data_IF_881849180287
#
_entry.id   IF_881849180287
#
_cell.length_a   1.000
_cell.length_b   1.000
_cell.length_c   1.000
_cell.angle_alpha   90.00
_cell.angle_beta   90.00
_cell.angle_gamma   90.00
#
_symmetry.space_group_name_H-M   'P 1'
#
loop_
_entity.id
_entity.type
_entity.pdbx_description
1 polymer ?
#
# COMPACT_ATOMS: atom_id res chain seq x y z
N UNK A 1 -20.54 -21.84 34.91
CA UNK A 1 -19.10 -22.09 34.17
C UNK A 1 -18.78 -20.36 34.56
N UNK A 2 -18.08 -20.05 35.20
CA UNK A 2 -17.67 -18.84 34.86
C UNK A 2 -16.92 -18.59 33.81
N UNK A 3 -17.69 -17.82 32.93
CA UNK A 3 -16.79 -16.65 32.60
C UNK A 3 -15.83 -16.24 32.53
N UNK A 4 -14.75 -16.80 32.34
CA UNK A 4 -13.42 -15.96 32.79
C UNK A 4 -12.98 -15.19 31.43
N UNK A 5 -13.49 -13.69 31.57
CA UNK A 5 -13.32 -12.46 30.99
C UNK A 5 -11.77 -13.15 30.77
N UNK A 6 -11.23 -13.53 28.81
CA UNK A 6 -10.24 -13.50 28.90
C UNK A 6 -9.27 -11.89 28.50
N UNK A 7 -8.72 -11.57 29.06
CA UNK A 7 -8.35 -10.25 28.19
C UNK A 7 -7.73 -10.09 26.52
N UNK A 8 -8.26 -9.79 26.42
CA UNK A 8 -8.25 -9.63 24.88
C UNK A 8 -8.78 -11.43 24.20
N UNK A 9 -9.10 -10.61 22.28
CA UNK A 9 -10.15 -11.62 21.81
C UNK A 9 -9.24 -12.52 20.93
N UNK A 10 -9.32 -13.66 20.71
CA UNK A 10 -8.78 -14.88 19.78
C UNK A 10 -9.08 -14.77 18.82
N UNK A 11 -10.80 -14.40 18.33
CA UNK A 11 -11.42 -14.08 16.97
C UNK A 11 -10.61 -13.51 16.38
N UNK A 12 -10.95 -13.79 14.77
CA UNK A 12 -10.74 -13.23 13.61
C UNK A 12 -10.84 -11.89 13.31
N UNK A 13 -10.51 -10.26 13.50
CA UNK A 13 -10.23 -9.55 13.60
C UNK A 13 -11.86 -9.39 12.25
N UNK A 14 -12.85 -8.20 12.52
CA UNK A 14 -14.17 -8.08 12.07
C UNK A 14 -14.24 -6.27 12.12
N UNK A 15 -13.89 -5.67 11.06
CA UNK A 15 -13.91 -4.21 10.67
C UNK A 15 -15.52 -3.72 10.45
N UNK A 16 -15.55 -3.10 11.18
CA UNK A 16 -16.95 -2.00 11.20
C UNK A 16 -17.03 -1.22 9.89
N UNK A 17 -18.15 -0.73 9.08
CA UNK A 17 -18.00 0.56 7.74
C UNK A 17 -17.47 1.75 8.61
N UNK A 18 -17.19 2.75 8.12
CA UNK A 18 -16.70 3.95 8.45
C UNK A 18 -17.81 4.76 7.86
N UNK A 19 -18.94 5.36 8.33
CA UNK A 19 -19.81 6.32 8.75
C UNK A 19 -19.20 8.09 8.52
N UNK A 20 -18.52 8.21 8.20
CA UNK A 20 -17.59 9.26 7.71
C UNK A 20 -18.33 10.69 7.31
N UNK A 21 -19.66 10.34 6.42
CA UNK A 21 -20.58 11.59 6.39
C UNK A 21 -21.52 11.98 7.65
N UNK A 22 -21.64 11.47 8.77
CA UNK A 22 -22.17 11.40 9.92
C UNK A 22 -21.63 13.19 10.11
N UNK A 23 -22.73 13.62 11.45
CA UNK A 23 -22.48 14.23 12.25
C UNK A 23 -21.49 13.91 13.76
N UNK A 24 -21.39 12.75 13.91
CA UNK A 24 -20.75 12.22 14.77
C UNK A 24 -19.27 11.79 14.03
N UNK A 25 -18.89 11.61 12.95
CA UNK A 25 -18.05 11.28 12.57
C UNK A 25 -17.01 12.54 12.91
N UNK A 26 -18.00 14.08 12.34
CA UNK A 26 -17.55 14.97 12.17
C UNK A 26 -17.62 16.07 13.35
N UNK A 27 -17.82 15.39 14.05
CA UNK A 27 -17.61 16.21 15.69
C UNK A 27 -16.44 15.98 16.72
N UNK A 28 -15.83 17.29 16.81
CA UNK A 28 -14.61 17.05 17.23
C UNK A 28 -14.46 16.67 18.82
N UNK A 29 -15.86 17.05 19.70
CA UNK A 29 -15.48 16.91 21.04
C UNK A 29 -15.60 15.10 20.81
N UNK A 30 -15.91 14.36 20.62
CA UNK A 30 -16.49 13.13 20.07
C UNK A 30 -15.25 12.26 19.60
N UNK A 31 -14.46 12.97 18.46
CA UNK A 31 -13.10 12.34 18.12
C UNK A 31 -12.38 12.54 19.45
N UNK A 32 -12.02 13.51 20.42
CA UNK A 32 -11.11 13.37 21.39
C UNK A 32 -11.21 12.59 22.37
N UNK A 33 -13.08 12.67 22.88
CA UNK A 33 -13.45 11.33 23.66
C UNK A 33 -12.92 10.24 23.13
N UNK A 34 -13.05 9.73 21.84
CA UNK A 34 -12.47 8.67 21.41
C UNK A 34 -11.03 8.19 21.13
N UNK A 35 -10.12 9.54 21.12
CA UNK A 35 -8.77 9.15 21.13
C UNK A 35 -8.35 9.40 22.17
N UNK A 36 -9.30 9.90 23.70
CA UNK A 36 -8.87 9.63 24.87
C UNK A 36 -8.88 8.03 25.20
N UNK A 37 -10.46 7.58 25.15
CA UNK A 37 -10.47 6.20 25.10
C UNK A 37 -9.25 4.97 24.73
N UNK A 38 -9.70 5.10 23.55
CA UNK A 38 -8.33 4.56 23.04
C UNK A 38 -6.81 4.64 23.13
N UNK A 39 -5.81 5.56 23.60
CA UNK A 39 -5.05 6.05 24.08
C UNK A 39 -5.16 5.56 25.43
N UNK A 40 -6.00 5.29 26.06
CA UNK A 40 -5.51 4.95 27.21
C UNK A 40 -5.90 3.35 27.32
N UNK A 41 -6.50 2.48 26.45
CA UNK A 41 -6.23 1.29 25.87
C UNK A 41 -4.61 0.93 25.94
N UNK A 42 -4.63 1.74 24.43
CA UNK A 42 -2.82 1.44 24.05
C UNK A 42 -2.03 1.53 25.23
N UNK A 43 -2.11 2.56 25.79
CA UNK A 43 -1.46 3.31 26.72
C UNK A 43 -1.19 1.39 28.00
N UNK A 44 -2.54 1.33 28.58
CA UNK A 44 -2.43 0.50 29.64
C UNK A 44 -1.70 -1.11 28.85
N UNK A 45 -1.82 -1.33 27.59
CA UNK A 45 -1.80 -2.81 26.65
C UNK A 45 -0.17 -2.89 26.59
N UNK A 46 0.01 -1.61 25.52
CA UNK A 46 1.97 -1.78 25.22
C UNK A 46 2.27 -2.15 23.92
N UNK A 47 1.27 -3.24 23.39
CA UNK A 47 1.91 -4.36 22.48
C UNK A 47 2.59 -3.94 21.40
N UNK A 48 2.13 -3.03 20.83
CA UNK A 48 2.60 -2.10 19.44
C UNK A 48 3.61 -1.15 19.82
N UNK A 49 4.16 -1.67 20.67
CA UNK A 49 5.28 0.15 21.35
C UNK A 49 6.66 -0.42 19.74
N UNK A 50 6.67 -1.47 19.29
CA UNK A 50 7.96 -1.90 17.98
C UNK A 50 7.37 -1.88 16.81
N UNK A 51 6.15 -1.46 16.62
CA UNK A 51 5.60 -1.70 15.66
C UNK A 51 5.26 -0.57 14.30
N UNK A 52 5.01 0.65 15.05
CA UNK A 52 5.67 2.28 14.24
C UNK A 52 5.86 3.26 14.67
N UNK A 53 6.14 4.26 14.50
CA UNK A 53 6.41 5.22 15.36
C UNK A 53 5.34 5.67 16.02
N UNK A 54 4.18 5.73 16.31
CA UNK A 54 2.84 6.82 16.44
C UNK A 54 2.46 5.98 17.53
N UNK A 55 2.97 4.85 18.34
CA UNK A 55 2.97 3.94 19.59
C UNK A 55 3.94 4.56 20.83
N UNK A 56 5.38 4.40 20.30
CA UNK A 56 6.21 5.13 21.31
C UNK A 56 6.16 6.43 21.47
N UNK A 57 5.69 7.02 20.32
CA UNK A 57 5.11 8.77 20.85
C UNK A 57 4.05 9.09 21.60
N UNK A 58 3.13 8.05 21.54
CA UNK A 58 2.03 7.85 22.61
C UNK A 58 2.27 8.06 23.65
N UNK A 59 3.53 6.76 24.03
CA UNK A 59 4.13 6.28 25.53
C UNK A 59 4.86 7.42 25.63
N UNK A 60 5.59 8.18 25.24
CA UNK A 60 6.77 8.59 25.62
C UNK A 60 5.96 10.17 26.10
N UNK A 61 4.57 10.46 25.46
CA UNK A 61 4.03 11.78 25.53
C UNK A 61 3.26 11.77 27.17
N UNK A 62 2.75 9.89 27.15
CA UNK A 62 2.31 9.76 28.27
C UNK A 62 3.22 9.53 29.80
N UNK A 63 3.76 9.13 29.69
CA UNK A 63 5.19 9.17 30.73
C UNK A 63 5.94 9.87 30.82
N UNK A 64 6.17 10.72 30.19
CA UNK A 64 6.43 12.73 30.84
C UNK A 64 4.98 13.20 30.84
N UNK A 65 4.40 12.90 30.79
CA UNK A 65 3.38 13.86 31.28
C UNK A 65 3.31 13.57 33.30
N UNK A 66 2.30 14.66 33.48
CA UNK A 66 2.27 14.94 35.59
C UNK A 66 1.48 14.00 36.12
N UNK A 67 1.05 13.47 35.14
CA UNK A 67 -0.20 12.16 36.15
C UNK A 67 0.56 10.77 35.35
N UNK A 68 1.26 10.71 34.49
CA UNK A 68 1.62 9.73 34.16
C UNK A 68 0.59 8.71 33.33
N UNK A 69 -0.45 9.57 32.86
CA UNK A 69 -2.06 9.00 32.13
C UNK A 69 -2.19 9.87 31.35
N UNK A 70 -3.57 9.49 30.45
CA UNK A 70 -3.50 10.00 29.49
C UNK A 70 -4.34 11.19 30.02
N UNK A 71 -5.10 11.25 30.94
CA UNK A 71 -5.33 12.90 31.30
C UNK A 71 -4.33 14.29 31.31
N UNK A 72 -3.20 13.44 31.71
CA UNK A 72 -2.05 14.14 31.71
C UNK A 72 -1.37 15.29 30.38
N UNK A 73 -2.08 13.88 29.52
CA UNK A 73 -1.38 14.92 27.79
C UNK A 73 -1.81 15.93 27.44
N UNK A 74 -1.55 16.93 26.90
CA UNK A 74 -2.36 18.00 26.54
C UNK A 74 -3.28 17.46 24.97
N UNK A 75 -4.02 18.22 24.84
CA UNK A 75 -4.59 17.82 23.53
C UNK A 75 -4.02 18.01 21.86
N UNK A 76 -3.42 19.15 22.50
CA UNK A 76 -2.49 19.42 20.99
C UNK A 76 -1.78 18.44 20.77
N UNK A 77 -0.97 17.91 21.47
CA UNK A 77 -0.06 16.89 20.95
C UNK A 77 -0.24 15.51 20.70
N UNK A 78 -1.97 15.09 20.96
CA UNK A 78 -2.71 14.28 20.22
C UNK A 78 -2.17 13.89 18.72
N UNK A 79 -1.83 15.08 17.78
CA UNK A 79 -1.69 15.19 16.69
C UNK A 79 -0.49 14.60 16.45
N UNK A 80 0.74 14.90 17.24
CA UNK A 80 1.64 13.90 16.72
C UNK A 80 1.68 12.70 16.65
N UNK A 81 0.84 11.97 17.83
CA UNK A 81 0.67 10.56 16.96
C UNK A 81 -0.20 10.32 16.01
N UNK A 82 -1.05 10.75 16.03
CA UNK A 82 -2.16 11.19 14.33
C UNK A 82 -0.70 10.99 13.04
N UNK A 83 -0.44 12.33 13.40
CA UNK A 83 1.13 12.34 12.31
C UNK A 83 1.93 11.20 11.72
N UNK A 84 2.27 10.43 12.58
CA UNK A 84 2.98 9.30 12.81
C UNK A 84 2.15 7.98 12.55
N UNK A 85 0.81 8.17 12.32
CA UNK A 85 0.26 6.74 12.14
C UNK A 85 0.13 7.01 10.44
N UNK A 86 0.49 5.70 9.33
CA UNK A 86 0.36 5.52 8.44
C UNK A 86 -0.79 5.06 7.66
N UNK A 87 -2.08 4.34 8.50
CA UNK A 87 -3.40 3.94 8.40
C UNK A 87 -2.80 2.24 7.10
N UNK A 88 -1.84 1.76 7.89
CA UNK A 88 -0.71 0.62 7.45
C UNK A 88 -1.81 -0.61 7.99
N UNK A 89 -2.81 -0.43 8.90
CA UNK A 89 -3.44 -1.47 9.26
C UNK A 89 -3.18 -2.57 9.92
N UNK A 90 -1.58 -2.37 10.01
CA UNK A 90 -0.67 -3.68 10.97
C UNK A 90 -1.22 -4.22 12.16
N UNK A 91 -1.40 -2.82 13.06
CA UNK A 91 -1.79 -3.04 14.56
C UNK A 91 -2.92 -3.95 14.69
N UNK A 92 -4.02 -3.45 13.80
CA UNK A 92 -5.36 -3.66 13.70
C UNK A 92 -5.30 -5.31 13.70
N UNK A 93 -4.65 -5.53 12.53
CA UNK A 93 -4.73 -7.23 11.79
C UNK A 93 -3.37 -8.24 12.44
N UNK A 94 -2.69 -7.50 13.09
CA UNK A 94 -1.55 -8.72 14.09
C UNK A 94 -1.38 -8.35 15.13
N UNK A 95 -1.68 -7.40 16.11
CA UNK A 95 -1.17 -7.15 17.34
C UNK A 95 -2.32 -7.04 18.17
N UNK A 96 -3.43 -5.79 18.20
CA UNK A 96 -4.41 -5.56 18.92
C UNK A 96 -5.45 -6.71 19.08
N UNK A 97 -5.48 -7.16 20.22
CA UNK A 97 -6.22 -8.44 21.06
C UNK A 97 -7.69 -7.79 21.15
N UNK A 98 -7.95 -6.30 21.02
CA UNK A 98 -9.26 -5.49 21.77
C UNK A 98 -9.65 -5.14 20.13
N UNK A 99 -9.78 -5.43 18.99
CA UNK A 99 -10.12 -5.40 18.20
C UNK A 99 -11.94 -6.31 17.66
N UNK A 100 -13.10 -5.31 17.48
CA UNK A 100 -13.78 -6.24 17.09
C UNK A 100 -13.70 -7.32 16.64
N UNK A 101 -14.10 -8.27 16.92
CA UNK A 101 -15.81 -8.25 18.11
C UNK A 101 -15.69 -8.45 19.57
N UNK A 102 -14.38 -8.01 20.00
CA UNK A 102 -14.14 -7.45 21.24
C UNK A 102 -14.84 -6.27 22.05
N UNK A 103 -15.30 -6.25 22.87
CA UNK A 103 -16.14 -5.44 23.33
C UNK A 103 -15.74 -3.85 23.59
N UNK A 104 -14.81 -3.84 23.90
CA UNK A 104 -13.47 -2.56 23.70
C UNK A 104 -13.47 -1.95 22.58
N UNK A 105 -13.82 -2.80 21.36
CA UNK A 105 -14.16 -2.06 19.41
C UNK A 105 -12.87 -1.43 19.02
N UNK A 106 -11.29 -1.66 19.84
CA UNK A 106 -10.52 -0.63 18.85
C UNK A 106 -10.23 -1.06 17.96
N UNK A 107 -10.38 0.63 17.12
CA UNK A 107 -10.11 0.58 15.80
C UNK A 107 -8.88 1.59 15.31
N UNK A 108 -7.84 1.57 15.83
CA UNK A 108 -6.74 2.33 16.17
C UNK A 108 -6.61 3.29 14.53
N UNK A 109 -6.29 2.27 13.35
CA UNK A 109 -5.89 2.85 11.88
C UNK A 109 -7.27 4.11 11.55
N UNK A 110 -8.49 3.06 11.79
CA UNK A 110 -9.59 4.43 10.98
C UNK A 110 -9.73 5.71 12.33
N UNK A 111 -9.61 5.15 13.63
CA UNK A 111 -10.09 6.30 14.62
C UNK A 111 -8.50 7.73 13.90
N UNK A 112 -7.50 7.29 13.60
CA UNK A 112 -6.49 7.87 13.17
C UNK A 112 -7.06 8.55 11.80
N UNK A 113 -7.47 7.94 10.81
CA UNK A 113 -7.90 8.33 9.53
C UNK A 113 -9.15 9.42 10.07
N UNK A 114 -9.90 9.57 11.00
CA UNK A 114 -11.27 10.22 10.90
C UNK A 114 -10.50 11.27 11.48
N UNK A 115 -9.15 11.59 12.90
CA UNK A 115 -8.76 12.45 12.90
C UNK A 115 -7.90 13.12 11.87
N UNK A 116 -7.59 12.16 10.62
CA UNK A 116 -6.77 13.07 9.55
C UNK A 116 -8.04 13.65 8.87
N UNK A 117 -8.90 13.42 8.63
CA UNK A 117 -10.43 13.47 8.07
C UNK A 117 -10.42 15.14 8.61
N UNK A 118 -10.83 15.44 9.65
CA UNK A 118 -11.01 16.54 10.75
C UNK A 118 -9.28 17.06 10.71
N UNK A 119 -9.01 16.82 10.85
CA UNK A 119 -7.67 17.77 9.86
C UNK A 119 -7.54 18.35 9.13
N UNK A 120 -8.03 18.02 7.97
CA UNK A 120 -8.12 18.27 6.60
C UNK A 120 -9.22 19.05 6.20
N UNK A 121 -10.30 18.86 6.85
CA UNK A 121 -11.57 19.83 6.67
C UNK A 121 -11.07 20.97 7.50
N UNK A 122 -10.61 20.99 8.72
CA UNK A 122 -10.44 22.30 9.38
C UNK A 122 -9.09 23.29 8.42
N UNK A 123 -8.69 22.64 7.36
CA UNK A 123 -7.44 23.32 6.66
C UNK A 123 -6.37 23.40 6.94
N UNK A 124 -6.00 22.52 8.43
CA UNK A 124 -4.27 22.33 8.53
C UNK A 124 -3.19 21.66 8.03
N UNK A 125 -4.09 20.99 6.79
CA UNK A 125 -3.26 20.03 6.14
C UNK A 125 -2.43 21.41 4.76
N UNK A 126 -1.37 21.22 4.67
CA UNK A 126 -0.40 21.95 4.02
C UNK A 126 -0.29 21.74 2.32
N UNK A 127 0.31 22.56 1.87
CA UNK A 127 0.01 23.08 0.10
C UNK A 127 0.93 21.54 -0.52
N UNK A 128 2.17 21.36 0.42
CA UNK A 128 2.97 19.99 -0.39
C UNK A 128 2.39 18.79 0.27
N UNK A 129 1.62 18.40 1.46
CA UNK A 129 0.96 17.22 1.44
C UNK A 129 -0.33 17.11 0.25
N UNK A 130 -0.58 18.03 0.04
CA UNK A 130 -1.97 18.09 -1.06
C UNK A 130 -1.69 18.20 -2.49
N UNK A 131 -0.37 18.46 -2.65
CA UNK A 131 0.47 18.05 -4.18
C UNK A 131 1.15 16.67 -3.95
N UNK A 132 1.59 16.12 -3.17
CA UNK A 132 2.32 14.69 -2.73
C UNK A 132 1.14 13.68 -3.15
N UNK A 133 -0.18 13.91 -2.65
CA UNK A 133 -1.13 12.62 -2.87
C UNK A 133 -1.76 13.17 -3.85
N UNK A 134 -1.51 13.98 -4.69
CA UNK A 134 -2.33 14.33 -5.95
C UNK A 134 -1.70 13.29 -7.05
N UNK A 135 -1.45 12.24 -6.93
CA UNK A 135 -0.38 11.51 -8.15
C UNK A 135 -0.87 11.26 -9.57
N UNK A 136 -2.30 11.76 -9.35
CA UNK A 136 -2.27 11.87 -11.51
C UNK A 136 -2.42 13.33 -11.81
N UNK A 137 -2.42 14.40 -11.14
CA UNK A 137 -2.56 15.62 -11.32
C UNK A 137 -0.76 15.91 -11.92
N UNK A 138 0.34 15.37 -10.58
CA UNK A 138 1.68 15.43 -10.77
C UNK A 138 1.96 14.36 -11.56
N UNK A 139 1.61 13.21 -12.02
CA UNK A 139 2.01 12.44 -12.74
C UNK A 139 1.96 12.63 -14.30
N UNK A 140 0.63 13.74 -14.33
CA UNK A 140 0.14 14.22 -15.82
C UNK A 140 0.95 14.98 -16.65
N UNK A 141 1.38 15.98 -15.18
CA UNK A 141 2.24 17.34 -15.26
C UNK A 141 3.75 16.97 -15.94
N UNK A 142 3.99 15.81 -14.88
CA UNK A 142 5.67 15.13 -15.20
C UNK A 142 5.67 14.71 -15.87
N UNK A 143 4.80 13.82 -16.02
CA UNK A 143 4.84 12.75 -17.70
C UNK A 143 4.88 13.30 -18.93
N UNK A 144 4.63 14.63 -18.78
CA UNK A 144 5.39 15.45 -20.51
C UNK A 144 7.00 15.00 -20.76
N UNK A 145 7.27 14.48 -21.94
CA UNK A 145 8.56 14.10 -21.94
C UNK A 145 9.76 15.03 -22.03
N UNK A 146 9.73 16.57 -21.66
CA UNK A 146 10.35 17.37 -21.41
C UNK A 146 10.88 17.60 -19.79
N UNK A 147 9.39 17.88 -19.33
CA UNK A 147 9.38 17.68 -17.91
C UNK A 147 9.63 16.64 -16.86
N UNK A 148 9.04 15.14 -17.54
CA UNK A 148 9.87 14.00 -17.00
C UNK A 148 11.37 14.46 -17.09
N UNK A 149 12.06 15.04 -18.13
CA UNK A 149 13.43 14.59 -17.86
C UNK A 149 14.51 15.59 -16.81
N UNK A 150 13.96 17.07 -16.99
CA UNK A 150 14.23 17.90 -15.93
C UNK A 150 14.35 17.55 -14.67
N UNK A 151 12.78 17.22 -14.10
CA UNK A 151 12.43 16.12 -13.35
C UNK A 151 13.41 15.58 -12.65
N UNK A 152 13.43 14.21 -13.00
CA UNK A 152 14.63 13.45 -13.05
C UNK A 152 16.07 13.28 -13.17
N UNK A 153 16.45 14.25 -13.67
CA UNK A 153 17.62 15.15 -13.64
C UNK A 153 17.72 16.12 -12.35
N UNK A 154 16.69 16.83 -11.69
CA UNK A 154 16.28 17.63 -10.93
C UNK A 154 16.82 16.36 -9.25
N UNK A 155 16.26 15.47 -9.47
CA UNK A 155 16.25 14.61 -8.52
C UNK A 155 17.39 13.83 -8.40
N UNK A 156 18.66 13.96 -9.03
CA UNK A 156 19.57 13.74 -8.53
C UNK A 156 20.59 14.40 -8.09
N UNK A 157 20.38 15.76 -8.93
CA UNK A 157 21.40 16.75 -8.21
C UNK A 157 21.11 16.94 -6.77
N UNK A 158 22.47 17.03 -6.09
CA UNK A 158 22.31 17.09 -4.43
C UNK A 158 22.25 18.65 -4.46
N UNK A 159 23.01 19.50 -5.14
CA UNK A 159 22.20 21.11 -4.76
C UNK A 159 21.15 21.45 -4.44
N UNK A 160 20.10 20.46 -6.37
CA UNK A 160 18.65 20.97 -6.35
C UNK A 160 17.82 20.25 -5.21
N UNK A 161 18.23 19.33 -4.71
CA UNK A 161 17.64 18.44 -3.79
C UNK A 161 17.36 19.07 -2.40
N UNK A 162 18.91 19.41 -2.17
CA UNK A 162 18.86 20.65 -0.70
C UNK A 162 18.09 22.19 -0.76
N UNK A 163 17.53 22.70 -2.04
CA UNK A 163 16.81 23.58 -2.23
C UNK A 163 15.10 23.03 -2.45
N UNK A 164 14.81 21.96 -2.65
CA UNK A 164 13.87 21.34 -2.40
C UNK A 164 13.82 21.10 -0.73
N UNK A 165 14.55 20.56 0.06
CA UNK A 165 14.34 20.46 0.97
C UNK A 165 14.07 21.46 2.08
N UNK A 166 14.71 22.76 1.46
CA UNK A 166 14.84 24.06 2.41
C UNK A 166 13.14 24.78 1.76
N UNK A 167 12.70 24.26 0.59
CA UNK A 167 11.74 25.06 0.27
C UNK A 167 10.51 24.65 0.22
N UNK A 168 10.54 23.49 -0.02
CA UNK A 168 8.66 22.51 -0.17
C UNK A 168 9.02 21.09 1.21
N UNK A 169 10.04 21.00 1.97
CA UNK A 169 9.99 20.08 2.86
C UNK A 169 10.35 18.85 2.52
N UNK A 170 11.05 18.62 1.14
CA UNK A 170 11.54 17.34 1.04
C UNK A 170 12.66 17.09 1.02
N UNK A 171 13.38 15.65 2.08
CA UNK A 171 14.34 15.72 2.65
C UNK A 171 14.70 15.15 1.39
N UNK A 172 16.66 15.98 1.46
CA UNK A 172 17.52 15.53 0.34
C UNK A 172 17.80 14.29 0.04
N UNK A 173 17.86 13.80 0.86
CA UNK A 173 18.29 11.76 0.79
C UNK A 173 16.61 10.69 0.32
N UNK A 174 15.95 11.64 0.52
CA UNK A 174 14.59 10.79 -0.11
C UNK A 174 14.67 10.54 -0.98
N UNK A 175 14.02 8.89 -1.35
CA UNK A 175 13.80 8.90 -2.80
C UNK A 175 12.41 9.35 -3.29
N UNK A 176 12.80 9.90 -4.51
CA UNK A 176 11.51 10.02 -5.30
C UNK A 176 11.66 9.09 -6.54
N UNK A 177 10.06 9.11 -6.79
CA UNK A 177 9.88 7.99 -8.33
C UNK A 177 10.17 8.64 -9.07
N UNK A 178 11.04 7.80 -10.12
CA UNK A 178 11.45 8.32 -11.67
C UNK A 178 9.96 8.40 -12.41
N UNK A 179 9.90 9.38 -13.30
CA UNK A 179 8.48 9.70 -14.27
C UNK A 179 9.29 9.25 -15.80
N UNK A 180 8.59 8.44 -16.38
CA UNK A 180 8.43 7.97 -17.41
C UNK A 180 7.52 8.47 -18.68
N UNK A 181 8.13 9.56 -19.69
CA UNK A 181 7.17 9.80 -20.47
C UNK A 181 6.83 9.02 -21.57
N UNK A 182 7.34 8.12 -21.55
CA UNK A 182 6.68 6.80 -22.31
C UNK A 182 5.93 6.14 -21.39
N UNK A 183 4.56 6.25 -20.83
CA UNK A 183 4.40 5.72 -20.04
C UNK A 183 3.61 4.38 -20.37
N UNK A 184 3.27 3.42 -19.72
CA UNK A 184 2.69 2.05 -20.26
C UNK A 184 1.48 2.02 -21.15
N UNK A 185 0.51 3.33 -20.70
CA UNK A 185 -0.41 3.37 -21.62
C UNK A 185 -0.15 4.17 -22.98
N UNK A 186 0.95 4.69 -23.41
CA UNK A 186 1.96 4.90 -24.57
C UNK A 186 2.22 3.87 -25.27
N UNK A 187 3.20 3.02 -24.60
CA UNK A 187 3.82 1.90 -24.94
C UNK A 187 2.27 1.00 -25.61
N UNK A 188 1.24 0.90 -25.19
CA UNK A 188 0.76 -0.42 -25.64
C UNK A 188 -0.52 0.53 -26.57
N UNK A 189 -0.57 1.70 -26.73
CA UNK A 189 -1.25 2.23 -27.60
C UNK A 189 -1.86 1.58 -28.88
N UNK A 190 -0.66 1.25 -29.74
CA UNK A 190 -0.39 0.78 -30.87
C UNK A 190 0.10 -1.02 -30.98
N UNK A 191 0.14 -1.22 -29.35
CA UNK A 191 0.32 -2.94 -29.48
C UNK A 191 -1.45 -3.00 -29.30
N UNK A 192 -1.76 -4.13 -29.69
CA UNK A 192 -2.67 -4.97 -29.26
C UNK A 192 -2.63 -5.97 -28.15
N UNK A 193 -3.13 -5.31 -27.09
CA UNK A 193 -3.08 -6.07 -25.92
C UNK A 193 -3.81 -7.05 -25.62
N UNK A 194 -5.16 -7.16 -26.84
CA UNK A 194 -6.33 -8.36 -26.77
C UNK A 194 -5.30 -9.14 -27.61
N UNK A 195 -5.18 -10.33 -27.67
CA UNK A 195 -5.10 -11.53 -28.24
C UNK A 195 -6.20 -11.35 -29.36
N UNK A 196 -6.00 -11.14 -30.02
CA UNK A 196 -6.76 -11.15 -31.97
C UNK A 196 -6.99 -12.41 -31.92
N UNK A 197 -6.36 -13.02 -31.09
CA UNK A 197 -6.83 -15.42 -31.63
C UNK A 197 -7.97 -15.24 -30.41
N UNK A 198 -9.44 -14.98 -31.01
CA UNK A 198 -10.73 -15.14 -30.57
C UNK A 198 -11.14 -16.70 -31.00
N UNK A 199 -9.64 -17.50 -30.36
CA UNK A 199 -9.67 -18.69 -29.80
C UNK A 199 -10.62 -19.12 -28.53
N UNK A 200 -12.04 -19.81 -28.85
CA UNK A 200 -12.91 -20.01 -27.75
C UNK A 200 -11.82 -20.34 -26.38
N UNK A 201 -10.64 -20.82 -26.31
CA UNK A 201 -9.94 -21.41 -25.50
C UNK A 201 -8.78 -20.73 -24.34
N UNK A 202 -9.25 -18.97 -24.19
CA UNK A 202 -9.10 -19.08 -23.40
C UNK A 202 -9.45 -19.46 -21.96
N UNK A 203 -8.15 -19.53 -20.82
CA UNK A 203 -8.57 -20.31 -19.57
C UNK A 203 -9.51 -19.71 -18.94
N UNK A 204 -9.04 -17.79 -18.48
CA UNK A 204 -9.78 -16.60 -17.69
C UNK A 204 -10.03 -15.47 -18.92
N UNK A 205 -10.34 -14.51 -18.03
CA UNK A 205 -10.02 -13.40 -18.50
C UNK A 205 -10.18 -12.01 -17.04
N UNK A 206 -8.94 -11.26 -17.97
CA UNK A 206 -8.40 -10.47 -16.52
C UNK A 206 -8.03 -9.11 -16.75
N UNK A 207 -8.35 -8.13 -16.21
CA UNK A 207 -8.63 -6.73 -16.50
C UNK A 207 -7.78 -6.60 -15.09
N UNK A 208 -6.48 -5.66 -16.35
CA UNK A 208 -5.64 -5.05 -15.19
C UNK A 208 -6.03 -3.31 -15.20
N UNK A 209 -5.92 -2.81 -13.84
CA UNK A 209 -5.87 -1.15 -13.57
C UNK A 209 -4.37 -1.15 -13.16
N UNK A 210 -4.44 -0.47 -13.96
CA UNK A 210 -2.76 -0.11 -14.12
C UNK A 210 -2.22 0.39 -12.98
N UNK A 211 -2.67 1.32 -12.37
CA UNK A 211 -2.75 2.73 -11.47
C UNK A 211 -1.84 3.62 -11.89
N UNK A 212 -1.78 4.84 -11.37
CA UNK A 212 -1.38 6.07 -11.89
C UNK A 212 0.25 5.70 -11.02
N UNK A 213 0.49 4.83 -10.55
CA UNK A 213 2.49 4.54 -10.35
C UNK A 213 2.81 3.27 -11.65
N UNK A 214 1.91 2.87 -11.41
CA UNK A 214 2.22 2.00 -12.51
C UNK A 214 2.71 2.32 -14.19
N UNK A 215 1.85 2.95 -14.46
CA UNK A 215 1.54 3.77 -15.28
C UNK A 215 2.62 4.75 -15.91
N UNK A 216 3.66 5.61 -15.26
CA UNK A 216 4.25 6.55 -15.55
C UNK A 216 5.69 6.35 -14.06
N UNK A 217 5.80 5.40 -13.30
CA UNK A 217 6.62 5.07 -12.74
C UNK A 217 7.01 3.96 -12.79
N UNK A 218 6.65 2.69 -12.49
CA UNK A 218 6.99 1.47 -12.96
C UNK A 218 6.28 0.88 -14.02
N UNK A 219 6.68 1.57 -15.38
CA UNK A 219 5.48 0.26 -16.55
C UNK A 219 6.69 -0.90 -16.76
N UNK A 220 7.54 -0.93 -16.01
CA UNK A 220 8.40 -2.18 -16.72
C UNK A 220 7.36 -3.48 -15.76
N UNK A 221 7.51 -2.96 -14.83
CA UNK A 221 6.39 -3.76 -13.72
C UNK A 221 5.04 -4.42 -14.07
N UNK A 222 4.42 -3.32 -14.16
CA UNK A 222 3.11 -3.60 -15.32
C UNK A 222 3.28 -4.67 -16.59
N UNK A 223 4.68 -4.01 -17.27
CA UNK A 223 4.86 -5.21 -18.62
C UNK A 223 5.39 -6.55 -18.36
N UNK A 224 5.75 -6.27 -17.35
CA UNK A 224 6.06 -8.36 -16.78
C UNK A 224 4.71 -8.47 -16.48
N UNK A 225 3.89 -8.28 -15.70
CA UNK A 225 2.42 -8.78 -15.25
C UNK A 225 1.99 -8.90 -16.45
N UNK A 226 1.73 -8.08 -17.32
CA UNK A 226 1.25 -8.66 -18.57
C UNK A 226 2.00 -10.03 -19.56
N UNK A 227 3.37 -9.81 -19.47
CA UNK A 227 3.85 -10.75 -19.95
C UNK A 227 3.17 -12.46 -19.66
N UNK A 228 3.16 -12.47 -18.11
CA UNK A 228 3.15 -13.23 -17.54
C UNK A 228 1.62 -13.95 -17.97
N UNK A 229 0.79 -13.11 -17.50
CA UNK A 229 -0.63 -13.23 -17.89
C UNK A 229 -0.46 -13.92 -19.47
N UNK A 230 -0.35 -13.29 -20.47
CA UNK A 230 -0.32 -13.85 -21.77
C UNK A 230 0.34 -15.08 -21.93
N UNK A 231 1.65 -15.46 -21.17
CA UNK A 231 2.28 -16.63 -21.44
C UNK A 231 0.90 -17.86 -20.75
N UNK A 232 0.55 -17.68 -19.64
CA UNK A 232 -0.81 -18.10 -19.01
C UNK A 232 -1.77 -18.27 -20.22
N UNK A 233 -1.67 -18.30 -21.54
CA UNK A 233 -3.10 -18.06 -22.18
C UNK A 233 -4.09 -17.16 -22.06
N UNK A 234 -4.21 -16.13 -20.72
CA UNK A 234 -5.44 -15.41 -20.30
C UNK A 234 -5.67 -14.27 -21.43
N UNK A 235 -7.00 -14.47 -21.35
CA UNK A 235 -7.40 -13.12 -21.91
C UNK A 235 -7.11 -11.75 -21.17
N UNK A 236 -6.19 -10.99 -21.72
CA UNK A 236 -5.84 -9.73 -20.95
C UNK A 236 -6.40 -8.33 -21.33
N UNK A 237 -6.91 -7.69 -20.68
CA UNK A 237 -7.26 -6.30 -21.43
C UNK A 237 -6.48 -4.95 -20.01
N UNK A 238 -6.41 -3.82 -20.65
CA UNK A 238 -6.11 -3.08 -19.64
C UNK A 238 -7.83 -2.05 -19.07
N UNK A 239 -7.63 -1.90 -18.02
CA UNK A 239 -8.86 -0.37 -17.33
C UNK A 239 -8.62 0.51 -18.33
N UNK A 240 -10.26 0.50 -19.46
CA UNK A 240 -10.16 1.60 -20.53
C UNK A 240 -9.84 2.80 -19.60
N UNK A 241 -10.45 3.29 -18.75
CA UNK A 241 -10.42 4.70 -18.51
C UNK A 241 -10.39 4.31 -16.82
N UNK A 242 -9.02 5.00 -15.99
CA UNK A 242 -8.73 4.87 -14.60
C UNK A 242 -7.80 6.05 -14.41
N UNK A 243 -8.30 6.83 -12.94
CA UNK A 243 -7.61 7.80 -12.19
C UNK A 243 -7.08 6.63 -10.82
N UNK A 244 -6.42 7.36 -9.95
CA UNK A 244 -6.05 6.88 -8.71
C UNK A 244 -6.71 6.12 -7.91
N UNK A 245 -6.35 4.71 -7.47
CA UNK A 245 -7.48 4.36 -6.62
C UNK A 245 -7.65 5.07 -5.00
N UNK A 246 -7.31 6.32 -4.82
CA UNK A 246 -7.23 7.31 -3.96
C UNK A 246 -6.83 6.85 -2.08
N UNK A 247 -6.08 5.74 -2.76
CA UNK A 247 -5.62 5.46 -1.20
C UNK A 247 -4.63 6.84 -0.37
N UNK A 248 -4.20 7.46 -1.59
CA UNK A 248 -3.02 9.09 -1.13
C UNK A 248 -3.93 9.69 -0.46
N UNK A 249 -4.96 9.93 -0.79
CA UNK A 249 -6.04 10.92 -0.46
C UNK A 249 -6.62 10.75 0.70
N UNK A 250 -6.64 8.72 0.96
CA UNK A 250 -7.20 8.63 2.17
C UNK A 250 -6.32 9.25 3.56
N UNK A 251 -5.26 8.36 2.96
CA UNK A 251 -3.97 9.06 4.25
C UNK A 251 -3.64 10.35 4.55
N UNK A 252 -4.19 11.46 3.72
CA UNK A 252 -4.71 12.33 3.48
C UNK A 252 -5.50 12.89 4.68
N UNK A 253 -6.47 11.85 4.76
CA UNK A 253 -7.86 12.72 5.12
C UNK A 253 -8.95 12.90 4.43
N UNK A 254 -8.42 13.32 3.21
CA UNK A 254 -9.01 13.74 2.07
C UNK A 254 -10.50 13.50 1.27
N UNK A 255 -11.30 12.38 2.18
CA UNK A 255 -12.21 11.94 2.01
C UNK A 255 -13.17 12.05 0.49
N UNK A 256 -13.35 13.11 0.41
CA UNK A 256 -14.40 13.86 -0.51
C UNK A 256 -13.54 13.56 -2.00
N UNK A 257 -12.37 13.52 -2.05
CA UNK A 257 -11.69 13.30 -3.00
C UNK A 257 -11.35 11.66 -3.35
N UNK A 258 -11.62 10.89 -2.32
CA UNK A 258 -11.53 9.42 -2.72
C UNK A 258 -13.15 9.17 -3.08
N UNK A 259 -13.76 9.83 -2.81
CA UNK A 259 -15.18 9.44 -3.15
C UNK A 259 -15.28 9.76 -4.55
N UNK A 260 -14.87 11.16 -4.93
CA UNK A 260 -14.87 11.32 -6.75
C UNK A 260 -13.79 10.51 -7.10
N UNK A 261 -13.10 10.19 -6.79
CA UNK A 261 -12.04 8.74 -7.38
C UNK A 261 -12.76 7.33 -7.66
N UNK A 262 -13.47 7.17 -6.21
CA UNK A 262 -14.43 5.68 -6.40
C UNK A 262 -15.03 6.25 -7.72
N UNK A 263 -16.10 7.03 -7.55
CA UNK A 263 -17.13 7.16 -8.68
C UNK A 263 -17.13 7.62 -10.10
N UNK A 264 -15.83 7.97 -10.08
CA UNK A 264 -14.89 8.03 -11.48
C UNK A 264 -14.96 6.10 -12.09
N UNK A 265 -13.92 5.66 -11.24
CA UNK A 265 -13.57 4.27 -11.20
C UNK A 265 -14.37 3.05 -11.15
N UNK A 266 -15.28 3.34 -10.09
CA UNK A 266 -16.39 2.18 -9.91
C UNK A 266 -17.24 1.91 -11.15
N UNK A 267 -17.67 2.60 -12.08
CA UNK A 267 -18.81 2.43 -13.21
C UNK A 267 -17.85 1.70 -14.31
N UNK A 268 -16.49 1.80 -13.99
CA UNK A 268 -15.54 1.25 -15.71
C UNK A 268 -15.78 -0.42 -14.98
N UNK A 269 -15.51 -0.75 -14.15
CA UNK A 269 -14.67 -1.39 -13.14
C UNK A 269 -15.91 -2.66 -12.77
N UNK A 270 -17.24 -1.75 -12.71
CA UNK A 270 -18.51 -2.51 -12.26
C UNK A 270 -18.62 -3.60 -14.13
N UNK A 271 -18.22 -3.03 -14.79
CA UNK A 271 -18.88 -3.55 -16.24
C UNK A 271 -17.76 -4.32 -16.60
N UNK A 272 -16.94 -4.32 -16.07
CA UNK A 272 -15.98 -6.17 -15.99
C UNK A 272 -16.14 -6.74 -15.35
N UNK A 273 -16.67 -6.44 -14.17
CA UNK A 273 -17.61 -7.44 -12.72
C UNK A 273 -18.55 -7.86 -13.73
N UNK A 274 -19.60 -7.28 -14.02
CA UNK A 274 -21.05 -7.65 -14.67
C UNK A 274 -20.19 -9.01 -15.96
N UNK A 275 -19.14 -8.52 -16.81
CA UNK A 275 -18.65 -9.60 -17.68
C UNK A 275 -17.93 -10.30 -17.61
N UNK A 276 -17.64 -11.23 -16.06
CA UNK A 276 -17.06 -11.74 -15.31
C UNK A 276 -15.37 -11.95 -15.70
N UNK A 277 -15.16 -10.42 -15.68
CA UNK A 277 -13.69 -10.06 -15.76
C UNK A 277 -13.27 -10.25 -13.92
N UNK A 278 -12.23 -11.31 -14.15
CA UNK A 278 -11.27 -10.45 -12.93
C UNK A 278 -10.34 -9.28 -12.91
N UNK A 279 -10.22 -8.84 -11.66
CA UNK A 279 -9.71 -7.18 -11.66
C UNK A 279 -8.52 -7.57 -11.33
N UNK A 280 -7.25 -7.04 -11.23
CA UNK A 280 -5.91 -7.36 -10.98
C UNK A 280 -5.16 -5.76 -10.56
N UNK A 281 -4.59 -5.17 -9.90
CA UNK A 281 -3.66 -4.03 -10.02
C UNK A 281 -2.02 -4.90 -9.37
N UNK A 282 -1.11 -4.32 -9.98
CA UNK A 282 0.22 -4.15 -9.68
C UNK A 282 0.96 -4.07 -8.64
N UNK A 283 -0.07 -2.98 -8.25
CA UNK A 283 0.87 -2.12 -6.39
C UNK A 283 -0.49 -2.79 -5.75
N UNK A 284 0.10 -3.12 -4.52
CA UNK A 284 -0.70 -3.50 -3.09
C UNK A 284 -1.56 -2.92 -2.48
N UNK A 285 -1.22 -1.67 -2.57
CA UNK A 285 -2.19 -0.51 -1.70
C UNK A 285 -3.12 -0.08 -2.35
N UNK A 286 -3.27 -0.20 -3.87
CA UNK A 286 -4.76 -0.57 -4.89
C UNK A 286 -5.45 -1.35 -4.49
N UNK A 287 -4.66 -2.57 -4.39
CA UNK A 287 -5.49 -3.72 -4.50
C UNK A 287 -6.26 -3.73 -2.85
N UNK A 288 -5.75 -3.18 -2.36
CA UNK A 288 -6.32 -2.73 -0.61
C UNK A 288 -7.06 -1.84 -0.41
N UNK A 289 -7.48 -1.27 -1.26
CA UNK A 289 -8.18 0.25 -1.43
C UNK A 289 -9.87 0.01 -2.16
N UNK A 290 -9.32 -1.44 -3.44
CA UNK A 290 -10.77 -1.82 -3.80
C UNK A 290 -11.06 -2.96 -2.76
N UNK A 291 -10.45 -3.69 -2.66
CA UNK A 291 -10.67 -5.39 -1.24
C UNK A 291 -11.04 -4.78 -0.15
N UNK A 292 -10.70 -3.45 0.48
CA UNK A 292 -10.77 -3.26 1.91
C UNK A 292 -11.65 -2.07 2.48
N UNK A 293 -10.61 -0.74 2.06
CA UNK A 293 -10.95 0.77 2.29
C UNK A 293 -12.43 0.83 1.57
N UNK A 294 -12.54 0.82 0.37
CA UNK A 294 -13.44 1.58 -0.78
C UNK A 294 -15.16 0.63 0.10
N UNK A 295 -15.29 -0.68 0.39
CA UNK A 295 -15.98 -1.26 1.03
C UNK A 295 -16.51 -0.98 2.31
N UNK A 296 -15.36 -0.41 3.26
CA UNK A 296 -15.90 0.10 4.42
C UNK A 296 -16.25 1.67 4.67
N UNK A 297 -15.87 2.25 3.22
CA UNK A 297 -16.14 3.84 3.30
C UNK A 297 -17.40 4.03 2.88
N UNK A 298 -17.69 2.87 1.72
CA UNK A 298 -19.22 3.30 1.10
C UNK A 298 -19.96 1.88 0.96
N UNK A 299 -20.17 1.08 2.57
CA UNK A 299 -20.80 0.04 2.45
C UNK A 299 -22.26 -0.25 2.34
N UNK A 300 -22.66 0.80 1.86
CA UNK A 300 -24.19 0.63 1.27
C UNK A 300 -24.15 0.79 -0.39
N UNK A 301 -23.07 1.04 -0.56
CA UNK A 301 -22.78 1.06 -2.23
C UNK A 301 -22.56 -0.41 -3.02
N UNK A 302 -23.59 -1.13 -3.58
CA UNK A 302 -23.48 -2.11 -4.10
C UNK A 302 -22.56 -2.81 -5.33
N UNK A 303 -22.30 -1.16 -5.89
CA UNK A 303 -21.71 -1.32 -7.07
C UNK A 303 -20.19 -1.44 -6.44
N UNK A 304 -19.81 -0.87 -4.84
CA UNK A 304 -18.21 -0.80 -4.87
C UNK A 304 -18.28 -2.30 -4.02
N UNK A 305 -19.64 -3.11 -3.38
CA UNK A 305 -19.05 -4.16 -3.36
C UNK A 305 -19.13 -5.38 -4.43
N UNK A 306 -19.83 -5.21 -5.46
CA UNK A 306 -19.27 -6.35 -6.45
C UNK A 306 -18.12 -5.73 -7.41
N UNK A 307 -17.55 -4.86 -7.24
CA UNK A 307 -16.09 -4.83 -8.17
C UNK A 307 -15.07 -5.20 -6.84
N UNK A 308 -15.59 -4.71 -5.44
CA UNK A 308 -14.41 -5.88 -4.17
C UNK A 308 -14.02 -7.06 -4.34
N UNK A 309 -15.63 -8.18 -4.85
CA UNK A 309 -15.67 -9.33 -5.01
C UNK A 309 -15.06 -9.78 -6.83
N UNK A 310 -14.49 -9.13 -7.46
CA UNK A 310 -13.93 -9.11 -8.54
C UNK A 310 -12.48 -8.74 -8.98
N UNK A 311 -12.00 -8.11 -7.46
CA UNK A 311 -11.02 -7.83 -7.18
C UNK A 311 -9.53 -8.59 -6.45
N UNK A 312 -8.65 -8.96 -6.87
CA UNK A 312 -7.39 -9.96 -6.88
C UNK A 312 -6.23 -9.20 -6.78
N UNK A 313 -5.33 -9.71 -5.94
CA UNK A 313 -4.21 -9.57 -6.32
C UNK A 313 -3.42 -10.40 -6.87
N UNK A 314 -2.35 -10.04 -8.13
CA UNK A 314 -2.03 -10.22 -8.92
C UNK A 314 -1.53 -12.36 -8.72
N UNK A 315 -0.85 -12.40 -7.46
CA UNK A 315 -0.37 -13.60 -7.06
C UNK A 315 -1.46 -14.28 -6.30
N UNK A 316 -2.52 -13.62 -5.61
CA UNK A 316 -3.69 -14.53 -5.06
C UNK A 316 -4.21 -14.94 -6.62
N UNK A 317 -4.56 -14.43 -7.58
CA UNK A 317 -5.14 -14.23 -8.91
C UNK A 317 -4.63 -15.45 -9.30
N UNK A 318 -2.95 -15.61 -9.37
CA UNK A 318 -2.19 -16.84 -10.04
C UNK A 318 -2.54 -18.26 -9.41
N UNK A 319 -2.60 -18.04 -8.07
CA UNK A 319 -3.05 -19.08 -7.15
C UNK A 319 -4.59 -19.68 -7.07
N UNK A 320 -5.48 -18.95 -7.65
CA UNK A 320 -6.53 -19.47 -8.44
C UNK A 320 -6.67 -20.06 -9.60
N UNK A 321 -5.78 -19.62 -10.41
CA UNK A 321 -5.82 -20.05 -11.74
C UNK A 321 -5.03 -21.81 -11.19
N UNK A 322 -3.52 -21.94 -10.61
CA UNK A 322 -3.27 -23.15 -9.99
C UNK A 322 -4.15 -23.83 -9.75
N UNK A 323 -4.79 -23.35 -8.62
CA UNK A 323 -6.09 -24.06 -8.13
C UNK A 323 -7.10 -24.96 -8.84
N UNK A 324 -7.22 -24.21 -9.85
CA UNK A 324 -8.19 -24.27 -11.23
C UNK A 324 -7.37 -25.42 -12.35
N UNK A 325 -5.72 -25.45 -12.22
CA UNK A 325 -5.14 -26.34 -13.11
C UNK A 325 -4.87 -25.74 -14.40
N UNK A 326 -5.01 -24.36 -14.18
CA UNK A 326 -5.20 -23.14 -15.69
C UNK A 326 -3.70 -22.54 -15.15
N UNK A 327 -2.90 -22.60 -14.01
CA UNK A 327 -1.69 -21.71 -14.44
C UNK A 327 -0.08 -22.59 -15.16
N UNK A 328 0.23 -22.01 -15.88
CA UNK A 328 1.46 -23.16 -16.68
C UNK A 328 2.56 -23.22 -15.28
N UNK A 329 3.14 -24.09 -15.31
CA UNK A 329 4.15 -24.39 -14.32
C UNK A 329 5.51 -25.05 -14.71
N UNK A 330 5.72 -24.38 -16.20
CA UNK A 330 6.77 -25.17 -17.03
C UNK A 330 7.77 -23.86 -16.94
N UNK A 331 8.78 -24.07 -15.78
CA UNK A 331 9.56 -23.21 -15.61
C UNK A 331 10.95 -23.59 -16.69
N UNK A 332 11.87 -22.42 -16.87
CA UNK A 332 13.17 -22.90 -18.24
C UNK A 332 14.25 -22.35 -16.73
N UNK A 333 14.17 -21.54 -16.29
CA UNK A 333 14.98 -21.00 -15.14
C UNK A 333 14.73 -21.41 -13.56
N UNK A 334 15.81 -21.54 -12.95
CA UNK A 334 15.71 -21.16 -11.36
C UNK A 334 16.02 -20.28 -10.58
N UNK A 335 15.44 -19.67 -9.75
CA UNK A 335 15.98 -17.95 -8.88
C UNK A 335 17.15 -18.16 -7.92
N UNK A 336 17.45 -19.46 -7.17
CA UNK A 336 18.23 -19.43 -6.17
C UNK A 336 17.52 -19.28 -5.36
N UNK A 337 18.37 -18.14 -3.79
CA UNK A 337 17.97 -17.63 -2.63
C UNK A 337 17.22 -16.65 -2.77
N UNK A 338 15.89 -16.46 -2.50
CA UNK A 338 15.16 -14.86 -2.69
C UNK A 338 15.26 -14.64 -1.48
N UNK A 339 15.22 -13.29 -0.79
CA UNK A 339 14.78 -12.43 0.22
C UNK A 339 13.69 -11.51 -0.21
N UNK A 340 12.69 -11.82 0.65
CA UNK A 340 11.16 -11.45 -0.22
C UNK A 340 10.65 -10.77 1.50
N UNK A 341 10.48 -9.35 0.55
CA UNK A 341 9.64 -8.54 1.62
C UNK A 341 7.81 -8.28 1.70
N UNK A 342 7.47 -8.15 2.57
CA UNK A 342 5.83 -8.28 2.41
C UNK A 342 5.74 -7.29 2.50
N UNK A 343 5.35 -6.33 1.76
CA UNK A 343 4.83 -4.80 2.41
C UNK A 343 3.27 -4.83 3.20
N UNK A 344 3.55 -3.82 3.86
CA UNK A 344 2.34 -4.10 4.84
C UNK A 344 1.11 -3.92 3.95
N UNK A 345 0.79 -3.11 3.19
CA UNK A 345 -0.57 -3.23 2.26
C UNK A 345 -1.00 -4.91 1.75
N UNK A 346 0.37 -5.88 1.54
CA UNK A 346 0.11 -6.77 1.22
C UNK A 346 -0.56 -8.02 2.18
N UNK A 347 0.51 -7.65 3.34
CA UNK A 347 0.14 -8.26 4.73
C UNK A 347 -1.73 -8.16 5.34
N UNK A 348 -1.78 -7.01 5.09
CA UNK A 348 -3.48 -6.47 5.44
C UNK A 348 -4.69 -7.09 4.73
N UNK A 349 -4.26 -7.61 3.70
CA UNK A 349 -5.40 -8.60 2.53
C UNK A 349 -5.51 -9.55 3.48
N UNK A 350 -5.35 -9.53 3.95
CA UNK A 350 -4.94 -11.47 4.91
C UNK A 350 -5.54 -12.63 3.86
N UNK A 351 -4.63 -12.48 2.42
CA UNK A 351 -4.75 -13.57 1.90
C UNK A 351 -3.61 -14.63 1.75
N UNK A 352 -2.88 -14.36 2.78
CA UNK A 352 -1.52 -15.13 3.26
C UNK A 352 -0.22 -14.90 1.88
N UNK A 353 0.49 -15.46 2.07
CA UNK A 353 2.03 -15.14 1.01
C UNK A 353 2.09 -15.52 -0.06
N UNK A 354 1.37 -14.90 -0.93
CA UNK A 354 0.78 -15.84 -2.34
C UNK A 354 1.84 -15.51 -3.25
N UNK A 355 3.10 -14.43 -3.52
CA UNK A 355 4.01 -14.12 -3.81
C UNK A 355 4.96 -15.43 -3.88
N UNK A 356 5.16 -15.66 -2.58
CA UNK A 356 5.67 -16.76 -2.05
C UNK A 356 5.48 -17.99 -2.25
N UNK A 357 4.14 -18.16 -2.45
CA UNK A 357 3.74 -19.49 -2.55
C UNK A 357 3.32 -20.05 -4.11
N UNK A 358 3.52 -18.91 -5.30
CA UNK A 358 3.58 -19.10 -6.46
C UNK A 358 4.96 -19.06 -7.14
N UNK A 359 6.37 -18.00 -6.37
CA UNK A 359 7.79 -18.50 -7.01
C UNK A 359 8.20 -19.38 -5.99
N UNK A 360 7.63 -20.13 -4.95
CA UNK A 360 7.96 -21.77 -4.38
C UNK A 360 7.73 -22.73 -5.82
N UNK A 361 6.79 -22.55 -6.50
CA UNK A 361 6.66 -23.57 -7.77
C UNK A 361 7.77 -23.59 -8.63
N UNK A 362 8.67 -22.92 -8.75
CA UNK A 362 10.31 -23.03 -9.52
C UNK A 362 11.21 -23.39 -9.21
N UNK A 363 11.61 -25.03 -9.90
CA UNK A 363 12.43 -25.58 -9.01
C UNK A 363 13.41 -24.82 -8.83
N UNK A 364 14.45 -25.44 -7.33
CA UNK A 364 15.53 -24.73 -6.74
C UNK A 364 15.58 -23.38 -6.51
N UNK A 365 14.32 -23.13 -6.09
CA UNK A 365 14.26 -21.52 -5.81
C UNK A 365 13.65 -21.62 -4.18
N UNK A 366 14.22 -20.63 -3.33
CA UNK A 366 14.27 -20.99 -1.66
C UNK A 366 13.91 -19.68 -1.22
N UNK A 367 12.81 -19.50 -0.63
CA UNK A 367 12.52 -18.03 -0.15
C UNK A 367 12.75 -17.23 1.15
N UNK A 368 13.32 -16.72 1.60
CA UNK A 368 13.64 -16.04 2.95
C UNK A 368 12.50 -15.08 3.27
N UNK A 369 11.40 -15.03 4.04
CA UNK A 369 10.71 -13.93 4.01
C UNK A 369 10.96 -12.90 5.22
N UNK A 370 10.74 -11.28 4.93
CA UNK A 370 10.77 -10.44 5.90
C UNK A 370 9.44 -9.34 6.03
N UNK A 371 9.08 -9.91 7.06
CA UNK A 371 7.99 -9.21 7.59
C UNK A 371 8.02 -8.01 8.26
N UNK A 372 8.71 -6.92 7.99
CA UNK A 372 8.98 -5.54 8.70
C UNK A 372 8.57 -4.36 7.97
N UNK A 373 8.37 -3.51 8.85
CA UNK A 373 8.10 -1.86 7.56
C UNK A 373 8.87 -1.21 7.10
N UNK A 374 9.09 -1.06 5.65
CA UNK A 374 9.85 -0.35 5.35
C UNK A 374 10.11 0.97 5.42
N UNK A 375 8.99 1.06 6.30
CA UNK A 375 9.03 2.87 6.76
C UNK A 375 8.82 4.06 5.91
N UNK A 376 8.53 3.58 4.42
CA UNK A 376 8.47 4.59 3.56
C UNK A 376 7.26 5.20 3.06
N UNK A 377 5.73 4.25 3.97
CA UNK A 377 4.54 4.81 3.68
C UNK A 377 4.34 6.09 2.73
N UNK A 378 3.69 5.97 1.57
CA UNK A 378 3.06 6.96 0.90
C UNK A 378 4.00 8.10 0.76
N UNK A 379 3.98 9.36 1.49
CA UNK A 379 4.34 10.56 2.07
C UNK A 379 5.39 10.39 2.80
N UNK A 380 4.91 9.81 3.83
CA UNK A 380 5.93 10.06 5.18
C UNK A 380 7.80 10.21 4.89
N UNK A 381 8.08 8.85 4.38
CA UNK A 381 9.53 8.67 3.99
C UNK A 381 10.29 9.86 3.45
N UNK A 382 9.32 10.76 2.43
CA UNK A 382 9.83 11.78 1.99
C UNK A 382 9.92 13.20 2.60
N UNK A 383 9.25 13.15 3.76
CA UNK A 383 8.82 14.64 4.18
C UNK A 383 10.36 14.97 5.31
N UNK A 384 11.18 16.15 5.33
CA UNK A 384 12.06 16.76 6.24
C UNK A 384 11.78 16.22 7.51
N UNK A 385 10.84 16.37 8.64
CA UNK A 385 10.53 16.24 9.87
C UNK A 385 10.54 14.39 9.84
N UNK A 386 10.22 13.63 8.85
CA UNK A 386 9.81 12.14 9.11
C UNK A 386 11.25 11.26 8.87
N UNK A 387 11.89 11.86 7.85
CA UNK A 387 12.36 11.03 7.06
C UNK A 387 13.71 10.12 7.95
N UNK A 388 14.16 10.65 8.86
CA UNK A 388 15.30 9.98 9.68
C UNK A 388 14.99 8.79 10.70
N UNK A 389 13.32 8.94 11.29
CA UNK A 389 12.37 7.97 11.62
C UNK A 389 12.07 6.96 10.53
N UNK A 390 11.65 6.86 9.28
CA UNK A 390 11.17 6.45 8.41
C UNK A 390 12.66 5.74 7.94
N UNK A 391 13.92 5.78 8.11
CA UNK A 391 15.14 5.20 7.94
C UNK A 391 15.65 4.06 9.06
N UNK A 392 15.13 4.52 10.38
CA UNK A 392 15.59 3.78 11.50
C UNK A 392 14.38 2.38 11.23
N UNK A 393 12.59 3.49 11.09
CA UNK A 393 12.03 2.02 10.30
C UNK A 393 12.59 1.07 9.62
N UNK A 394 13.26 1.18 9.03
CA UNK A 394 13.55 0.45 7.47
C UNK A 394 14.97 -0.32 8.09
N UNK A 395 16.00 0.55 9.13
CA UNK A 395 17.30 -0.26 9.63
C UNK A 395 17.05 -2.44 9.46
N UNK A 396 16.74 -2.49 10.56
CA UNK A 396 16.18 -4.03 10.75
C UNK A 396 16.10 -4.95 9.15
N UNK A 397 15.56 -4.09 8.09
CA UNK A 397 15.11 -4.81 6.87
C UNK A 397 16.60 -5.02 6.08
N UNK A 398 17.32 -4.28 6.39
CA UNK A 398 18.51 -3.39 5.55
C UNK A 398 19.56 -4.21 6.06
N UNK A 399 19.43 -4.38 7.07
CA UNK A 399 20.66 -5.05 8.10
C UNK A 399 20.52 -6.62 7.77
N UNK A 400 18.98 -6.99 7.79
CA UNK A 400 18.95 -8.34 7.50
C UNK A 400 18.78 -8.93 5.74
N UNK A 401 18.79 -8.18 4.57
CA UNK A 401 19.46 -7.96 3.52
C UNK A 401 20.91 -8.03 3.51
N UNK A 402 21.47 -6.92 3.93
CA UNK A 402 22.97 -7.43 3.36
C UNK A 402 23.77 -8.65 4.44
N UNK A 403 22.79 -8.82 4.99
CA UNK A 403 24.03 -10.57 5.72
C UNK A 403 23.70 -11.43 5.27
N UNK A 404 22.53 -11.56 4.50
CA UNK A 404 22.13 -12.63 3.70
C UNK A 404 22.99 -13.15 2.12
N UNK A 405 23.16 -14.31 2.63
CA UNK A 405 23.76 -14.79 1.27
C UNK A 405 22.46 -15.09 -0.03
N UNK A 406 21.90 -14.03 -0.90
CA UNK A 406 21.01 -13.77 -1.80
C UNK A 406 21.09 -13.70 -2.98
N UNK A 407 20.34 -14.50 -4.23
CA UNK A 407 20.60 -14.32 -5.38
C UNK A 407 20.10 -12.91 -5.78
N UNK A 408 18.75 -13.29 -5.38
CA UNK A 408 17.51 -11.55 -5.46
C UNK A 408 16.99 -11.26 -4.26
N UNK A 409 16.39 -10.21 -4.14
CA UNK A 409 15.41 -9.42 -3.37
C UNK A 409 14.78 -8.49 -4.09
N UNK A 410 13.34 -8.95 -3.26
CA UNK A 410 11.97 -8.38 -3.83
C UNK A 410 11.01 -8.16 -3.27
N UNK A 411 10.23 -7.09 -3.23
CA UNK A 411 9.04 -6.56 -2.86
C UNK A 411 8.05 -6.35 -3.67
N UNK A 412 6.66 -6.96 -3.38
CA UNK A 412 5.60 -6.75 -3.86
C UNK A 412 5.13 -4.98 -4.12
N UNK A 413 6.04 -3.73 -3.19
CA UNK A 413 5.56 -2.84 -3.19
C UNK A 413 6.81 -2.00 -3.92
N UNK A 414 6.95 -1.34 -5.24
CA UNK A 414 8.23 -1.23 -5.47
C UNK A 414 8.48 0.40 -5.00
N UNK A 415 7.80 1.09 -4.30
CA UNK A 415 8.37 2.16 -3.18
C UNK A 415 8.65 1.78 -2.26
N UNK A 416 8.50 0.44 -1.12
CA UNK A 416 9.39 -0.19 -0.20
C UNK A 416 10.05 -0.57 -0.73
N UNK A 417 10.25 -1.39 -1.89
CA UNK A 417 12.18 -1.76 -2.54
C UNK A 417 12.84 -0.98 -2.61
N UNK A 418 12.49 0.59 -2.85
CA UNK A 418 13.32 1.64 -3.25
C UNK A 418 13.72 2.18 -2.25
N UNK A 419 13.09 2.32 -0.99
CA UNK A 419 13.41 2.84 0.28
C UNK A 419 13.89 2.00 0.82
N UNK A 420 14.29 0.76 0.94
CA UNK A 420 15.37 -0.26 1.21
C UNK A 420 16.30 -0.13 0.54
N UNK A 421 16.35 -0.21 -0.88
CA UNK A 421 17.41 -0.24 -1.76
C UNK A 421 18.49 1.42 -1.16
N UNK A 422 17.39 2.37 -0.79
CA UNK A 422 18.11 3.53 -0.85
C UNK A 422 19.08 3.36 0.85
N UNK A 423 19.02 2.28 1.76
CA UNK A 423 19.85 1.95 2.64
C UNK A 423 20.79 0.95 2.74
N UNK A 424 20.63 0.18 1.86
CA UNK A 424 21.43 -1.02 1.08
C UNK A 424 22.80 -0.11 0.97
N UNK A 425 23.69 -0.34 1.44
CA UNK A 425 25.28 -0.19 1.17
C UNK A 425 26.17 -1.08 0.67
N UNK A 426 26.15 -2.35 1.36
CA UNK A 426 27.47 -3.29 1.30
C UNK A 426 26.97 -4.75 0.39
N UNK A 427 25.90 -4.22 -0.82
CA UNK A 427 25.67 -5.23 -1.84
C UNK A 427 25.27 -5.02 -2.64
N UNK A 428 25.37 -5.21 -3.88
CA UNK A 428 25.01 -4.89 -5.48
C UNK A 428 23.76 -5.29 -5.64
N UNK A 429 23.00 -6.26 -4.88
CA UNK A 429 21.75 -6.33 -5.70
C UNK A 429 20.92 -5.47 -5.06
N UNK A 430 19.91 -5.49 -6.20
CA UNK A 430 18.72 -3.84 -6.10
C UNK A 430 17.18 -4.94 -5.71
N UNK A 431 16.25 -4.39 -5.26
CA UNK A 431 14.97 -4.43 -4.80
C UNK A 431 14.54 -4.66 -6.96
N UNK A 432 13.95 -6.10 -6.91
CA UNK A 432 13.31 -6.23 -8.24
C UNK A 432 11.46 -6.97 -7.63
N UNK A 433 10.69 -6.26 -8.88
CA UNK A 433 9.64 -7.00 -9.09
C UNK A 433 9.04 -8.48 -9.34
N UNK A 434 8.65 -9.08 -7.95
CA UNK A 434 8.18 -10.23 -8.16
C UNK A 434 8.44 -10.67 -9.60
N UNK A 435 7.10 -9.99 -10.23
CA UNK A 435 7.23 -10.06 -11.59
C UNK A 435 8.18 -10.95 -12.70
N UNK A 436 9.02 -9.37 -12.47
CA UNK A 436 10.15 -9.68 -13.48
C UNK A 436 10.86 -10.67 -12.87
N UNK A 437 10.99 -11.70 -11.98
CA UNK A 437 11.64 -12.98 -11.51
C UNK A 437 10.72 -13.92 -11.57
N UNK A 438 9.24 -14.03 -11.88
CA UNK A 438 8.10 -15.19 -12.61
C UNK A 438 8.54 -15.30 -13.82
N UNK A 439 8.77 -13.92 -14.34
CA UNK A 439 9.16 -13.71 -16.28
C UNK A 439 10.66 -14.22 -16.72
N UNK A 440 11.34 -14.31 -15.60
CA UNK A 440 13.10 -14.87 -16.39
C UNK A 440 12.38 -16.08 -15.79
N UNK A 441 12.35 -16.71 -14.61
CA UNK A 441 11.87 -18.01 -14.43
C UNK A 441 11.29 -18.75 -15.69
N UNK A 442 9.98 -18.15 -16.37
CA UNK A 442 9.38 -18.52 -17.75
C UNK A 442 10.23 -18.41 -18.71
N UNK A 443 11.67 -17.40 -18.92
CA UNK A 443 12.69 -17.50 -20.28
C UNK A 443 11.94 -16.88 -21.30
N UNK A 444 11.01 -15.67 -20.54
CA UNK A 444 10.29 -14.37 -22.00
C UNK A 444 10.37 -13.29 -21.86
#
# INVERSE_FOLDING_TARGET
>A
MNDITREGGVEAPTRHPINWKTGEFNDEGSLFDELERVYDICHGCRRCVNLCNAFPTLFDLIDESETFEVDGVKKDNYWDVVEHCYLCDLCYMTKCPYVPPHEWNVDFPHLMLRAKAQNFRNGNVGVRDKILTSTDKVGSFVGIPIVAQIANIANTIKPMRKIMEKTIGIHSEAVLPKFYSNSLRKRFKNKKIVNEVINDNHKAKVAVFVTCYGNRNEPDVVEDLIAILKHNQLEVRLVKQEKCCGMPKMELGDLESVERLKDYNIPELLKLANDDWSIIAPIPSCVLMFKKELPLLFAEDNDVQKVKNAFYDPFEFLMALKKNGNLNTDFTESLGEIAYHIPCHQRVQNIGPKTKEVLELIPNTNISVIERCSGHDGTYAVKTEYHETSMKICRPIINKIEKSKIDHYISDCPMAGHQIDNGVENIKIRSESPFALLREAYGI
#
